data_IF_180870398138
#
_entry.id   IF_180870398138
#
_cell.length_a   1.000
_cell.length_b   1.000
_cell.length_c   1.000
_cell.angle_alpha   90.00
_cell.angle_beta   90.00
_cell.angle_gamma   90.00
#
_symmetry.space_group_name_H-M   'P 1'
#
loop_
_entity.id
_entity.type
_entity.pdbx_description
1 polymer ?
#
# COMPACT_ATOMS: atom_id res chain seq x y z
N UNK A 1 22.09 -32.35 6.05
CA UNK A 1 21.89 -31.95 4.55
C UNK A 1 20.87 -30.35 4.51
N UNK A 2 22.08 -29.86 4.06
CA UNK A 2 21.89 -28.64 3.29
C UNK A 2 21.39 -28.87 1.86
N UNK A 3 19.88 -28.49 1.66
CA UNK A 3 19.28 -28.44 -0.03
C UNK A 3 19.34 -27.23 -0.40
N UNK A 4 20.43 -27.29 -1.33
CA UNK A 4 21.29 -26.42 -2.22
C UNK A 4 20.42 -26.69 -3.38
N UNK A 5 19.46 -25.52 -3.73
CA UNK A 5 18.49 -24.62 -4.79
C UNK A 5 19.70 -24.93 -6.03
N UNK A 6 19.05 -25.10 -6.87
CA UNK A 6 20.37 -24.66 -8.54
C UNK A 6 20.41 -23.33 -8.37
N UNK A 7 21.31 -22.75 -8.43
CA UNK A 7 21.17 -21.17 -9.17
C UNK A 7 21.00 -21.22 -10.43
N UNK A 8 20.08 -20.72 -11.36
CA UNK A 8 20.34 -20.28 -12.42
C UNK A 8 21.16 -19.31 -13.33
N UNK A 9 22.38 -20.01 -13.66
CA UNK A 9 23.39 -19.23 -14.41
C UNK A 9 22.92 -18.53 -15.36
N UNK A 10 23.15 -17.55 -16.32
CA UNK A 10 22.82 -16.92 -17.94
C UNK A 10 24.31 -16.78 -18.02
N UNK A 11 24.87 -17.61 -19.08
CA UNK A 11 26.05 -17.23 -19.59
C UNK A 11 26.11 -16.64 -20.75
N UNK A 12 26.26 -15.07 -20.92
CA UNK A 12 26.82 -14.39 -22.36
C UNK A 12 27.96 -14.01 -22.45
N UNK A 13 28.90 -14.40 -23.72
CA UNK A 13 29.83 -14.86 -24.28
C UNK A 13 30.24 -13.06 -25.24
N UNK A 14 30.77 -12.30 -25.03
CA UNK A 14 30.82 -10.86 -25.72
C UNK A 14 32.79 -11.12 -25.63
N UNK A 15 33.43 -11.02 -26.79
CA UNK A 15 34.43 -11.26 -27.19
C UNK A 15 35.83 -12.26 -26.32
N UNK A 16 35.03 -13.18 -26.39
CA UNK A 16 36.19 -14.38 -25.53
C UNK A 16 36.10 -14.04 -24.22
N UNK A 17 35.47 -13.14 -23.29
CA UNK A 17 35.26 -13.33 -22.13
C UNK A 17 34.21 -13.82 -21.93
N UNK A 18 34.14 -14.75 -20.86
CA UNK A 18 33.11 -15.11 -20.17
C UNK A 18 32.25 -14.41 -18.76
N UNK A 19 31.23 -13.35 -19.02
CA UNK A 19 30.53 -12.57 -18.06
C UNK A 19 29.59 -13.63 -17.13
N UNK A 20 29.83 -13.72 -15.86
CA UNK A 20 28.58 -14.29 -15.41
C UNK A 20 27.90 -13.30 -14.52
N UNK A 21 26.38 -12.92 -15.38
CA UNK A 21 25.39 -12.24 -14.47
C UNK A 21 24.66 -13.13 -13.79
N UNK A 22 25.04 -12.83 -12.50
CA UNK A 22 24.61 -13.52 -11.55
C UNK A 22 22.99 -12.31 -11.12
N UNK A 23 22.19 -12.85 -11.71
CA UNK A 23 20.84 -12.46 -11.44
C UNK A 23 20.60 -12.61 -9.92
N UNK A 24 20.33 -11.63 -9.07
CA UNK A 24 20.16 -11.80 -7.73
C UNK A 24 18.75 -10.90 -8.12
N UNK A 25 17.53 -12.30 -8.66
CA UNK A 25 16.22 -12.13 -8.03
C UNK A 25 16.39 -11.85 -6.56
N UNK A 26 16.12 -10.53 -6.70
CA UNK A 26 15.84 -9.85 -5.03
C UNK A 26 14.56 -10.34 -4.14
N UNK A 27 14.68 -11.48 -3.35
CA UNK A 27 13.47 -11.61 -3.14
C UNK A 27 12.70 -10.49 -2.55
N UNK A 28 11.58 -9.98 -3.13
CA UNK A 28 10.93 -8.67 -3.04
C UNK A 28 10.13 -9.55 -1.33
N UNK A 29 9.98 -8.49 -0.31
CA UNK A 29 9.73 -9.21 0.79
C UNK A 29 7.92 -8.83 0.86
N UNK A 30 7.19 -9.42 1.26
CA UNK A 30 6.03 -9.92 0.91
C UNK A 30 5.23 -8.21 1.39
N UNK A 31 5.49 -7.37 1.55
CA UNK A 31 5.74 -5.45 2.39
C UNK A 31 5.36 -5.15 0.90
N UNK A 32 6.62 -5.74 0.27
CA UNK A 32 6.75 -4.31 -1.37
C UNK A 32 5.75 -5.31 -2.24
N UNK A 33 5.53 -6.48 -1.84
CA UNK A 33 3.97 -7.31 -2.98
C UNK A 33 3.14 -6.39 -3.00
N UNK A 34 2.76 -6.22 -1.60
CA UNK A 34 1.24 -5.61 -1.26
C UNK A 34 1.24 -4.65 -1.77
N UNK A 35 2.58 -3.30 -1.73
CA UNK A 35 2.58 -2.25 -2.12
C UNK A 35 2.35 -1.75 -3.66
N UNK A 36 2.83 -2.86 -4.38
CA UNK A 36 2.94 -2.77 -5.78
C UNK A 36 1.75 -3.40 -6.23
N UNK A 37 1.06 -4.32 -5.88
CA UNK A 37 -0.75 -4.37 -6.04
C UNK A 37 -1.41 -3.40 -6.19
N UNK A 38 -1.09 -2.74 -4.64
CA UNK A 38 -1.95 -1.19 -4.70
C UNK A 38 -1.83 -0.12 -5.56
N UNK A 39 -0.28 -0.16 -5.65
CA UNK A 39 -0.07 0.64 -7.10
C UNK A 39 -0.99 0.27 -8.15
N UNK A 40 -0.47 -0.95 -8.67
CA UNK A 40 -1.19 -1.38 -10.03
C UNK A 40 -2.81 -0.82 -9.99
N UNK A 41 -2.86 -1.40 -9.15
CA UNK A 41 -4.98 -1.67 -8.92
C UNK A 41 -5.26 0.33 -9.39
N UNK A 42 -4.42 1.09 -8.06
CA UNK A 42 -5.06 2.67 -8.84
C UNK A 42 -4.73 3.36 -9.91
N UNK A 43 -3.97 2.79 -10.67
CA UNK A 43 -3.47 3.16 -11.96
C UNK A 43 -4.39 2.51 -12.90
N UNK A 44 -4.62 1.47 -12.71
CA UNK A 44 -5.87 0.32 -13.73
C UNK A 44 -7.51 1.36 -13.31
N UNK A 45 -7.75 2.33 -12.16
CA UNK A 45 -8.77 2.90 -11.96
C UNK A 45 -8.39 4.60 -12.47
N UNK A 46 -7.40 4.97 -13.13
CA UNK A 46 -6.91 6.29 -13.54
C UNK A 46 -6.57 6.96 -13.08
N UNK A 47 -5.75 6.32 -11.56
CA UNK A 47 -5.00 6.92 -10.57
C UNK A 47 -3.45 7.76 -10.83
N UNK A 48 -3.33 8.82 -11.03
CA UNK A 48 -1.92 9.22 -10.75
C UNK A 48 -0.96 8.90 -9.68
N UNK A 49 -0.14 8.01 -9.48
CA UNK A 49 0.82 8.07 -8.30
C UNK A 49 1.39 9.56 -8.54
N UNK A 50 1.30 10.14 -7.23
CA UNK A 50 2.27 11.89 -7.43
C UNK A 50 3.46 11.51 -6.32
N UNK A 51 3.09 10.56 -5.21
CA UNK A 51 4.30 10.20 -4.49
C UNK A 51 4.78 8.68 -3.90
N UNK A 52 5.56 8.60 -3.78
CA UNK A 52 5.93 6.72 -3.44
C UNK A 52 7.56 6.93 -2.46
N UNK A 53 7.61 6.76 -1.46
CA UNK A 53 6.22 7.31 -0.13
C UNK A 53 5.79 8.78 -0.38
N UNK A 54 4.60 8.71 0.11
CA UNK A 54 4.58 10.82 0.18
C UNK A 54 4.90 10.93 1.86
N UNK A 55 5.80 11.66 1.96
CA UNK A 55 6.56 12.43 3.34
C UNK A 55 5.44 13.46 3.88
N UNK A 56 5.77 13.16 4.71
CA UNK A 56 4.63 14.73 5.61
C UNK A 56 5.03 14.85 6.76
N UNK A 57 5.84 16.05 7.18
CA UNK A 57 6.61 17.15 8.29
C UNK A 57 5.75 17.73 8.72
N UNK A 58 5.09 17.56 10.60
CA UNK A 58 4.65 18.64 11.30
C UNK A 58 5.14 18.88 12.40
N UNK A 59 5.61 20.21 12.79
CA UNK A 59 6.14 20.39 13.77
C UNK A 59 7.46 19.61 14.38
N UNK A 60 8.31 19.18 13.55
CA UNK A 60 9.55 18.80 13.53
C UNK A 60 9.30 16.92 13.81
N UNK A 61 7.95 17.01 13.34
CA UNK A 61 8.05 15.16 13.47
C UNK A 61 7.66 14.83 12.02
N UNK A 62 8.42 13.80 11.42
CA UNK A 62 8.79 13.11 10.03
C UNK A 62 7.41 12.01 9.91
N UNK A 63 7.18 11.94 8.96
CA UNK A 63 5.99 10.63 9.03
C UNK A 63 6.17 10.40 7.39
N UNK A 64 5.90 9.22 6.91
CA UNK A 64 5.72 8.36 6.12
C UNK A 64 4.36 7.81 5.58
N UNK A 65 4.31 7.87 4.59
CA UNK A 65 2.70 7.35 4.61
C UNK A 65 2.97 7.24 2.55
N UNK A 66 3.12 5.41 2.04
CA UNK A 66 3.07 4.93 1.52
C UNK A 66 2.77 5.31 0.27
N UNK A 67 1.59 5.73 -0.41
CA UNK A 67 1.37 5.95 -1.36
C UNK A 67 0.62 7.73 -1.29
N UNK A 68 1.23 8.57 -2.16
CA UNK A 68 0.20 9.60 -2.36
C UNK A 68 -0.49 9.25 -4.01
N UNK A 69 -1.61 9.72 -4.42
CA UNK A 69 -2.41 9.76 -5.42
C UNK A 69 -3.27 10.76 -5.75
N UNK A 70 -3.18 11.45 -7.27
CA UNK A 70 -4.32 12.23 -7.68
C UNK A 70 -5.24 11.77 -9.21
N UNK A 71 -6.43 12.14 -8.80
CA UNK A 71 -7.15 11.59 -9.98
C UNK A 71 -7.96 12.95 -10.51
N UNK A 72 -7.58 13.41 -11.58
CA UNK A 72 -8.39 14.05 -12.69
C UNK A 72 -9.71 13.65 -13.26
N UNK A 73 -10.70 14.37 -12.13
CA UNK A 73 -12.46 14.27 -12.80
C UNK A 73 -12.87 14.65 -14.07
N UNK A 74 -13.06 14.05 -15.11
CA UNK A 74 -12.95 14.74 -16.24
C UNK A 74 -14.36 16.11 -16.50
N UNK A 75 -15.29 15.86 -15.03
CA UNK A 75 -16.28 17.08 -15.12
C UNK A 75 -16.14 18.51 -14.71
N UNK A 76 -14.77 18.09 -13.70
CA UNK A 76 -14.31 19.09 -12.92
C UNK A 76 -13.03 19.25 -13.05
N UNK A 77 -12.66 20.57 -12.61
CA UNK A 77 -11.54 21.19 -13.22
C UNK A 77 -10.92 20.85 -11.77
N UNK A 78 -11.04 20.72 -10.75
CA UNK A 78 -10.36 20.01 -9.54
C UNK A 78 -10.24 18.93 -9.39
N UNK A 79 -8.62 18.11 -9.04
CA UNK A 79 -8.12 16.98 -9.06
C UNK A 79 -9.11 16.45 -7.81
N UNK A 80 -9.05 15.61 -7.46
CA UNK A 80 -9.53 14.51 -6.46
C UNK A 80 -7.82 14.08 -5.89
N UNK A 81 -7.69 14.04 -4.52
CA UNK A 81 -6.86 14.17 -4.18
C UNK A 81 -6.77 13.16 -2.69
N UNK A 82 -5.67 11.59 -2.95
CA UNK A 82 -5.78 10.31 -1.77
C UNK A 82 -4.55 10.57 -1.51
N UNK A 83 -4.24 9.89 -0.20
CA UNK A 83 -2.81 9.54 0.67
C UNK A 83 -3.75 8.18 1.05
N UNK A 84 -3.05 6.77 0.99
CA UNK A 84 -3.35 5.66 1.11
C UNK A 84 -1.89 4.65 1.97
N UNK A 85 -2.55 4.46 2.82
CA UNK A 85 -1.36 3.62 3.88
C UNK A 85 -1.85 2.09 3.63
N UNK A 86 -0.98 1.44 3.44
CA UNK A 86 -0.84 0.01 2.72
C UNK A 86 -0.95 -0.79 4.44
N UNK A 87 -1.64 -1.95 4.37
CA UNK A 87 -1.53 -2.38 5.27
C UNK A 87 -1.58 -4.43 4.65
N UNK A 88 -1.05 -5.21 4.73
CA UNK A 88 -0.97 -6.55 4.14
C UNK A 88 -1.34 -7.09 5.34
N UNK A 89 -1.68 -7.12 6.98
CA UNK A 89 -2.32 -7.66 7.71
C UNK A 89 -1.81 -9.48 7.64
N UNK A 90 -0.19 -9.78 7.23
CA UNK A 90 0.09 -10.82 7.64
C UNK A 90 0.80 -11.75 8.65
N UNK A 91 0.51 -10.74 9.42
CA UNK A 91 0.97 -11.23 11.07
C UNK A 91 0.10 -12.15 11.74
N UNK A 92 0.54 -12.87 12.24
CA UNK A 92 -0.06 -13.93 13.00
C UNK A 92 -1.49 -13.33 13.79
N UNK A 93 -1.15 -12.04 14.40
CA UNK A 93 -2.11 -11.60 15.17
C UNK A 93 -2.77 -10.13 14.64
N UNK A 94 -3.74 -10.52 14.10
CA UNK A 94 -4.77 -9.66 12.91
C UNK A 94 -5.36 -8.27 14.28
N UNK A 95 -5.43 -8.52 15.13
CA UNK A 95 -5.29 -7.81 16.06
C UNK A 95 -4.33 -6.77 16.21
N UNK A 96 -3.48 -7.39 16.28
CA UNK A 96 -2.26 -6.33 16.58
C UNK A 96 -1.67 -5.07 15.16
N UNK A 97 -2.14 -6.12 14.18
CA UNK A 97 -1.59 -5.10 12.93
C UNK A 97 -2.79 -3.96 12.72
N UNK A 98 -4.29 -4.47 13.00
CA UNK A 98 -5.27 -3.31 13.35
C UNK A 98 -4.65 -2.37 14.54
N UNK A 99 -4.65 -2.50 15.27
CA UNK A 99 -4.22 -1.08 16.33
C UNK A 99 -2.95 -0.53 15.95
N UNK A 100 -1.85 -1.46 15.27
CA UNK A 100 -0.91 -0.26 13.97
C UNK A 100 -1.39 0.69 13.43
N UNK A 101 -2.23 0.12 12.57
CA UNK A 101 -3.09 0.95 11.45
C UNK A 101 -3.75 1.50 12.17
N UNK A 102 -4.48 1.21 13.16
CA UNK A 102 -5.71 2.43 13.58
C UNK A 102 -4.96 3.30 14.26
N UNK A 103 -3.61 3.46 14.74
CA UNK A 103 -3.09 4.45 15.65
C UNK A 103 -2.16 5.14 14.29
N UNK A 104 -1.74 4.57 13.08
CA UNK A 104 -0.99 5.41 12.14
C UNK A 104 -2.03 5.77 11.54
N UNK A 105 -3.35 5.38 11.13
CA UNK A 105 -4.14 6.09 10.24
C UNK A 105 -4.62 7.37 10.96
N UNK A 106 -4.82 7.43 12.38
CA UNK A 106 -5.08 8.37 13.16
C UNK A 106 -4.06 9.89 13.17
N UNK A 107 -3.08 9.16 13.51
CA UNK A 107 -1.63 10.22 13.09
C UNK A 107 -1.66 11.04 11.74
N UNK A 108 -2.01 10.41 10.81
CA UNK A 108 -1.74 10.21 8.99
C UNK A 108 -2.82 11.83 8.92
N UNK A 109 -3.87 10.87 9.54
CA UNK A 109 -4.95 12.01 9.03
C UNK A 109 -5.27 13.42 10.12
N UNK A 110 -4.38 13.44 10.95
CA UNK A 110 -4.43 14.59 11.77
C UNK A 110 -2.98 15.31 10.93
N UNK A 111 -1.96 15.12 10.85
CA UNK A 111 -0.60 15.93 9.41
C UNK A 111 -1.32 16.26 8.35
N UNK A 112 -2.40 15.56 7.70
CA UNK A 112 -3.02 15.77 6.27
C UNK A 112 -3.45 17.12 6.73
N UNK A 113 -4.47 17.25 7.93
CA UNK A 113 -5.36 18.51 8.08
C UNK A 113 -4.20 19.99 8.17
N UNK A 114 -2.94 19.07 8.64
CA UNK A 114 -1.99 20.75 8.53
C UNK A 114 -1.41 21.18 7.00
N UNK A 115 -1.45 19.84 6.45
CA UNK A 115 -0.39 19.74 4.90
C UNK A 115 -1.22 19.97 4.03
N UNK A 116 -2.01 19.11 3.84
CA UNK A 116 -2.84 19.19 2.67
C UNK A 116 -4.50 18.78 2.58
N UNK A 117 -5.34 19.40 3.61
CA UNK A 117 -7.10 19.37 3.95
C UNK A 117 -7.70 18.66 3.24
N UNK A 118 -7.18 19.17 1.68
CA UNK A 118 -8.13 18.50 0.48
C UNK A 118 -7.77 16.81 0.33
N UNK A 119 -6.53 16.36 0.83
CA UNK A 119 -5.94 14.85 0.66
C UNK A 119 -6.60 14.04 1.47
N UNK A 120 -7.67 13.33 1.09
CA UNK A 120 -8.07 12.49 1.68
C UNK A 120 -7.57 10.72 2.02
N UNK A 121 -7.65 10.56 3.10
CA UNK A 121 -6.53 9.23 3.74
C UNK A 121 -7.35 8.10 3.66
N UNK A 122 -7.06 6.80 2.89
CA UNK A 122 -7.39 5.62 3.16
C UNK A 122 -6.69 4.69 3.40
N UNK A 123 -7.01 3.63 4.21
CA UNK A 123 -6.48 2.87 4.68
C UNK A 123 -6.45 1.88 3.58
N UNK A 124 -6.03 1.02 3.23
CA UNK A 124 -5.69 0.08 1.50
C UNK A 124 -5.70 -1.65 2.67
N UNK A 125 -6.41 -2.31 2.47
CA UNK A 125 -6.54 -3.36 2.78
C UNK A 125 -6.85 -4.86 2.19
N UNK A 126 -5.98 -5.76 1.92
CA UNK A 126 -6.49 -7.24 1.24
C UNK A 126 -7.59 -7.54 1.87
N UNK A 127 -8.42 -8.04 0.60
CA UNK A 127 -10.13 -8.61 0.23
C UNK A 127 -10.13 -9.62 1.49
N UNK A 128 -8.88 -10.53 1.79
CA UNK A 128 -8.82 -11.31 2.71
C UNK A 128 -8.96 -10.98 3.76
N UNK A 129 -8.50 -10.04 4.28
CA UNK A 129 -8.14 -9.41 5.52
C UNK A 129 -9.64 -8.78 6.01
N UNK A 130 -10.18 -8.05 5.33
CA UNK A 130 -11.44 -7.62 5.31
C UNK A 130 -12.60 -8.79 5.22
N UNK A 131 -12.43 -9.74 4.95
CA UNK A 131 -13.57 -10.55 4.90
C UNK A 131 -13.34 -11.26 5.76
N UNK A 132 -12.24 -11.61 6.53
CA UNK A 132 -11.90 -12.51 7.69
C UNK A 132 -12.06 -11.98 9.06
N UNK A 133 -11.81 -10.18 8.71
CA UNK A 133 -11.21 -9.49 10.38
C UNK A 133 -12.18 -8.43 10.40
N UNK A 134 -12.07 -7.70 9.21
CA UNK A 134 -12.45 -6.04 9.10
C UNK A 134 -14.10 -6.22 9.11
N UNK A 135 -14.88 -7.31 9.03
CA UNK A 135 -16.61 -7.19 9.27
C UNK A 135 -17.29 -7.54 10.57
N UNK A 136 -16.15 -8.23 11.28
CA UNK A 136 -16.13 -8.45 12.46
C UNK A 136 -16.99 -7.17 13.26
N UNK A 137 -18.09 -7.23 14.27
CA UNK A 137 -18.35 -6.50 14.89
C UNK A 137 -17.79 -5.14 15.44
N UNK A 138 -16.82 -5.65 16.36
CA UNK A 138 -15.52 -4.97 17.01
C UNK A 138 -15.29 -4.41 16.25
N UNK A 139 -14.66 -4.30 15.23
CA UNK A 139 -13.72 -3.70 14.31
C UNK A 139 -14.57 -2.74 13.13
N UNK A 140 -15.83 -2.54 13.16
CA UNK A 140 -16.58 -2.32 11.98
C UNK A 140 -17.20 -0.84 13.21
N UNK A 141 -17.25 -1.47 14.23
CA UNK A 141 -17.72 -0.56 15.22
C UNK A 141 -16.70 1.02 15.40
N UNK A 142 -14.70 0.08 15.07
CA UNK A 142 -13.93 1.07 15.67
C UNK A 142 -13.95 2.04 14.23
N UNK A 143 -14.09 1.31 13.21
CA UNK A 143 -14.24 2.28 11.56
C UNK A 143 -15.19 2.96 11.43
N UNK A 144 -16.13 2.74 11.77
CA UNK A 144 -17.34 4.01 11.79
C UNK A 144 -17.23 4.74 12.99
N UNK A 145 -16.36 4.51 14.19
CA UNK A 145 -16.55 5.57 15.28
C UNK A 145 -15.21 6.88 14.40
N UNK A 146 -14.33 6.14 14.40
CA UNK A 146 -13.26 6.97 13.79
C UNK A 146 -13.37 7.02 12.59
N UNK A 147 -14.12 7.11 11.68
CA UNK A 147 -14.66 7.55 10.23
C UNK A 147 -13.49 7.37 9.27
N UNK A 148 -13.15 6.00 9.26
CA UNK A 148 -11.96 4.94 8.51
C UNK A 148 -12.78 5.48 7.18
N UNK A 149 -12.12 5.50 6.49
CA UNK A 149 -12.06 5.28 4.92
C UNK A 149 -10.99 4.28 4.38
N UNK A 150 -11.74 2.82 3.30
CA UNK A 150 -11.52 1.85 3.29
C UNK A 150 -11.24 1.55 2.29
N UNK A 151 -10.01 1.52 0.96
CA UNK A 151 -10.25 0.58 0.15
C UNK A 151 -9.37 -0.74 0.13
N UNK A 152 -10.16 -1.31 -0.40
CA UNK A 152 -9.98 -2.56 -0.29
C UNK A 152 -9.55 -3.59 -1.77
N UNK A 153 -8.52 -4.12 -1.72
CA UNK A 153 -7.67 -4.47 -3.04
C UNK A 153 -7.78 -6.16 -2.89
N UNK A 154 -8.13 -7.05 -4.37
CA UNK A 154 -7.74 -8.03 -4.70
C UNK A 154 -5.76 -8.09 -4.89
N UNK A 155 -5.51 -9.17 -3.97
CA UNK A 155 -4.36 -9.22 -4.25
C UNK A 155 -3.07 -10.41 -5.80
N UNK A 156 -4.59 -10.86 -6.09
CA UNK A 156 -4.20 -11.94 -7.32
C UNK A 156 -4.81 -11.37 -8.35
N UNK A 157 -5.82 -10.32 -7.97
CA UNK A 157 -6.22 -9.58 -9.48
C UNK A 157 -5.37 -8.26 -9.89
N UNK A 158 -4.94 -8.09 -9.18
CA UNK A 158 -4.36 -6.61 -8.57
C UNK A 158 -5.58 -5.40 -9.46
N UNK A 159 -6.60 -5.53 -8.78
CA UNK A 159 -7.65 -4.56 -8.51
C UNK A 159 -8.44 -3.89 -7.61
N UNK A 160 -8.74 -3.16 -7.63
CA UNK A 160 -9.83 -2.22 -6.24
C UNK A 160 -10.77 -3.06 -6.05
N UNK A 161 -11.29 -3.50 -5.26
CA UNK A 161 -12.31 -4.62 -5.14
C UNK A 161 -13.91 -3.90 -4.60
N UNK A 162 -13.12 -2.70 -3.45
CA UNK A 162 -14.34 -1.92 -3.20
C UNK A 162 -13.22 -0.42 -2.15
N UNK A 163 -14.18 0.53 -2.45
CA UNK A 163 -13.96 1.85 -1.80
C UNK A 163 -15.47 1.66 -0.78
N UNK A 164 -15.28 1.96 0.42
CA UNK A 164 -16.02 2.47 1.80
C UNK A 164 -15.32 3.68 2.42
N UNK A 165 -16.54 5.03 1.32
CA UNK A 165 -16.15 6.25 1.99
C UNK A 165 -16.70 7.00 3.28
#
# INVERSE_FOLDING_TARGET
>A
MVNQQPELHSQISINGSIIIVVCHQGFMSAKDKFHDVVKIALQKEGWQITDDPLSISVGGVDMLIDLGAERLLAAERQGEKIAVEIKSFLNTSAITDFHLAVGQFINYRTALKFKDPQRQLFLAIPLTAYNDFFKREFTTAVIEDYQFKLLVYDVEQEVISLWKK
#
